data_IF_755681252037
#
_entry.id   IF_755681252037
#
_cell.length_a   1.000
_cell.length_b   1.000
_cell.length_c   1.000
_cell.angle_alpha   90.00
_cell.angle_beta   90.00
_cell.angle_gamma   90.00
#
_symmetry.space_group_name_H-M   'P 1'
#
loop_
_entity.id
_entity.type
_entity.pdbx_description
1 polymer ?
#
# COMPACT_ATOMS: atom_id res chain seq x y z
N UNK A 1 -40.94 -12.88 -44.77
CA UNK A 1 -42.32 -14.06 -44.12
C UNK A 1 -42.90 -13.21 -42.89
N UNK A 2 -42.24 -12.56 -41.58
CA UNK A 2 -43.10 -11.79 -40.68
C UNK A 2 -43.57 -10.59 -41.18
N UNK A 3 -42.73 -9.75 -41.62
CA UNK A 3 -43.16 -8.92 -42.14
C UNK A 3 -43.99 -8.41 -43.84
N UNK A 4 -44.32 -9.37 -43.97
CA UNK A 4 -45.06 -9.57 -45.65
C UNK A 4 -46.44 -10.43 -45.72
N UNK A 5 -46.63 -11.15 -43.70
CA UNK A 5 -47.58 -11.25 -43.94
C UNK A 5 -48.99 -10.76 -44.22
N UNK A 6 -49.28 -9.48 -43.84
CA UNK A 6 -50.42 -8.52 -43.46
C UNK A 6 -50.51 -7.86 -45.19
N UNK A 7 -49.83 -8.59 -46.35
CA UNK A 7 -49.77 -7.81 -47.86
C UNK A 7 -50.34 -8.32 -48.49
N UNK A 8 -51.28 -7.45 -49.23
CA UNK A 8 -52.07 -8.20 -50.12
C UNK A 8 -50.97 -9.33 -51.09
N UNK A 9 -51.20 -10.47 -51.45
CA UNK A 9 -50.13 -11.46 -52.15
C UNK A 9 -50.48 -11.05 -54.01
N UNK A 10 -51.57 -9.73 -54.37
CA UNK A 10 -51.81 -9.64 -55.76
C UNK A 10 -50.28 -8.49 -55.67
N UNK A 11 -49.79 -7.46 -54.67
CA UNK A 11 -49.57 -5.95 -54.60
C UNK A 11 -47.66 -6.60 -54.29
N UNK A 12 -47.59 -8.00 -53.53
CA UNK A 12 -46.17 -8.34 -53.53
C UNK A 12 -45.87 -9.20 -53.87
N UNK A 13 -45.00 -9.43 -54.89
CA UNK A 13 -45.05 -10.89 -55.76
C UNK A 13 -44.27 -11.56 -55.31
N UNK A 14 -42.89 -11.16 -54.37
CA UNK A 14 -42.31 -11.88 -53.53
C UNK A 14 -42.42 -12.88 -52.74
N UNK A 15 -43.85 -12.46 -52.26
CA UNK A 15 -44.70 -13.69 -51.11
C UNK A 15 -44.54 -14.90 -51.87
N UNK A 16 -45.75 -14.56 -52.91
CA UNK A 16 -45.63 -16.15 -53.90
C UNK A 16 -44.17 -16.75 -53.72
N UNK A 17 -43.14 -15.84 -54.47
CA UNK A 17 -42.04 -16.52 -54.98
C UNK A 17 -41.41 -17.14 -53.74
N UNK A 18 -41.68 -16.49 -52.24
CA UNK A 18 -40.91 -17.14 -51.12
C UNK A 18 -41.71 -17.89 -50.92
N UNK A 19 -42.97 -18.19 -50.99
CA UNK A 19 -43.69 -19.69 -50.63
C UNK A 19 -43.43 -20.74 -51.64
N UNK A 20 -42.85 -20.25 -52.89
CA UNK A 20 -43.02 -21.67 -53.84
C UNK A 20 -41.19 -22.09 -53.87
N UNK A 21 -40.62 -21.25 -53.37
CA UNK A 21 -39.39 -21.44 -52.65
C UNK A 21 -38.96 -22.52 -51.67
N UNK A 22 -39.95 -22.00 -50.71
CA UNK A 22 -40.00 -22.94 -49.43
C UNK A 22 -40.45 -24.37 -49.68
N UNK A 23 -42.06 -24.13 -50.11
CA UNK A 23 -42.36 -25.54 -50.67
C UNK A 23 -41.33 -26.39 -51.76
N UNK A 24 -40.73 -25.86 -52.33
CA UNK A 24 -39.56 -26.77 -52.77
C UNK A 24 -38.66 -27.45 -52.02
N UNK A 25 -38.21 -26.49 -50.84
CA UNK A 25 -37.28 -27.35 -49.88
C UNK A 25 -38.40 -28.17 -48.93
N UNK A 26 -39.88 -28.47 -49.20
CA UNK A 26 -40.28 -29.55 -48.22
C UNK A 26 -40.45 -28.59 -46.76
N UNK A 27 -40.48 -27.40 -46.77
CA UNK A 27 -41.40 -26.36 -45.75
C UNK A 27 -41.93 -25.13 -46.17
N UNK A 28 -43.03 -24.66 -44.63
CA UNK A 28 -44.04 -23.71 -45.30
C UNK A 28 -43.08 -22.25 -44.57
N UNK A 29 -44.22 -20.81 -44.63
CA UNK A 29 -44.09 -20.00 -44.51
C UNK A 29 -44.12 -19.84 -42.69
N UNK A 30 -45.27 -20.62 -42.38
CA UNK A 30 -44.99 -20.84 -41.40
C UNK A 30 -44.30 -21.43 -40.43
N UNK A 31 -43.89 -22.91 -41.04
CA UNK A 31 -42.93 -23.44 -40.11
C UNK A 31 -41.49 -22.45 -39.88
N UNK A 32 -40.98 -22.17 -40.64
CA UNK A 32 -40.02 -21.09 -41.04
C UNK A 32 -40.14 -20.48 -39.85
N UNK A 33 -41.12 -18.97 -39.96
CA UNK A 33 -41.09 -18.40 -38.52
C UNK A 33 -41.21 -18.88 -37.57
N UNK A 34 -41.97 -20.07 -37.28
CA UNK A 34 -42.13 -20.69 -35.96
C UNK A 34 -40.33 -20.79 -35.83
N UNK A 35 -40.05 -21.90 -36.31
CA UNK A 35 -38.42 -22.12 -36.26
C UNK A 35 -37.60 -21.14 -36.00
N UNK A 36 -38.12 -19.78 -36.61
CA UNK A 36 -37.33 -18.28 -36.16
C UNK A 36 -37.43 -17.77 -35.25
N UNK A 37 -38.86 -18.28 -34.32
CA UNK A 37 -39.51 -18.06 -33.28
C UNK A 37 -38.93 -18.78 -31.86
N UNK A 38 -38.89 -19.91 -32.04
CA UNK A 38 -38.00 -20.78 -31.44
C UNK A 38 -36.64 -20.43 -31.14
N UNK A 39 -36.07 -20.48 -32.18
CA UNK A 39 -34.38 -19.94 -31.86
C UNK A 39 -34.55 -18.70 -31.15
N UNK A 40 -35.05 -17.25 -31.71
CA UNK A 40 -35.00 -16.50 -30.90
C UNK A 40 -35.41 -16.84 -29.91
N UNK A 41 -36.36 -17.37 -29.23
CA UNK A 41 -36.69 -17.66 -27.41
C UNK A 41 -35.70 -18.37 -26.82
N UNK A 42 -35.17 -19.38 -27.42
CA UNK A 42 -33.89 -20.31 -27.19
C UNK A 42 -32.55 -19.17 -27.19
N UNK A 43 -32.67 -18.16 -27.49
CA UNK A 43 -31.30 -17.35 -27.79
C UNK A 43 -31.73 -16.38 -26.25
N UNK A 44 -32.42 -15.85 -26.72
CA UNK A 44 -33.31 -14.91 -25.28
C UNK A 44 -33.09 -15.08 -23.82
N UNK A 45 -33.38 -16.83 -23.73
CA UNK A 45 -33.63 -17.18 -22.66
C UNK A 45 -31.50 -17.69 -22.63
N UNK A 46 -30.63 -17.79 -23.68
CA UNK A 46 -29.95 -18.40 -23.19
C UNK A 46 -28.99 -16.58 -23.05
N UNK A 47 -29.08 -16.25 -23.35
CA UNK A 47 -28.58 -14.94 -23.20
C UNK A 47 -29.08 -14.16 -21.75
N UNK A 48 -29.80 -14.22 -21.19
CA UNK A 48 -30.76 -13.84 -20.06
C UNK A 48 -29.87 -14.89 -18.66
N UNK A 49 -29.35 -16.20 -19.05
CA UNK A 49 -29.10 -17.45 -18.24
C UNK A 49 -27.54 -16.83 -18.33
N UNK A 50 -26.58 -16.19 -19.28
CA UNK A 50 -25.33 -16.21 -19.14
C UNK A 50 -25.33 -14.73 -18.59
N UNK A 51 -26.11 -13.62 -18.64
CA UNK A 51 -26.02 -12.09 -17.98
C UNK A 51 -26.33 -12.76 -16.58
N UNK A 52 -26.92 -13.42 -16.18
CA UNK A 52 -27.56 -13.68 -15.15
C UNK A 52 -26.69 -14.70 -14.21
N UNK A 53 -26.08 -15.63 -14.53
CA UNK A 53 -24.56 -16.23 -14.08
C UNK A 53 -23.36 -15.53 -13.98
N UNK A 54 -23.31 -14.79 -15.15
CA UNK A 54 -22.10 -13.76 -14.79
C UNK A 54 -22.53 -12.95 -14.01
N UNK A 55 -23.53 -12.04 -13.54
CA UNK A 55 -24.02 -11.55 -12.28
C UNK A 55 -23.34 -11.95 -11.58
N UNK A 56 -24.06 -13.02 -11.04
CA UNK A 56 -23.92 -13.72 -10.28
C UNK A 56 -22.20 -14.24 -9.50
N UNK A 57 -21.23 -14.70 -10.63
CA UNK A 57 -20.52 -14.72 -10.89
C UNK A 57 -19.15 -13.43 -10.52
N UNK A 58 -19.88 -12.23 -10.56
CA UNK A 58 -19.20 -11.00 -10.20
C UNK A 58 -19.82 -10.26 -8.81
N UNK A 59 -21.01 -10.91 -7.90
CA UNK A 59 -21.13 -10.54 -7.40
C UNK A 59 -20.87 -11.25 -5.89
N UNK A 60 -20.27 -12.46 -6.17
CA UNK A 60 -19.34 -13.59 -5.33
C UNK A 60 -17.82 -12.75 -5.03
N UNK A 61 -17.70 -12.47 -3.25
CA UNK A 61 -16.50 -12.54 -3.19
C UNK A 61 -16.12 -13.42 -3.26
N UNK A 62 -14.57 -13.39 -4.20
CA UNK A 62 -14.05 -14.73 -4.72
C UNK A 62 -12.81 -14.64 -3.30
N UNK A 63 -12.26 -13.74 -2.59
CA UNK A 63 -11.69 -14.22 -1.31
C UNK A 63 -12.47 -14.58 -0.26
N UNK A 64 -13.46 -13.96 0.02
CA UNK A 64 -14.35 -15.42 1.12
C UNK A 64 -14.16 -16.33 0.91
N UNK A 65 -15.29 -16.72 -0.63
CA UNK A 65 -15.39 -18.18 -0.85
C UNK A 65 -13.97 -19.31 -0.80
N UNK A 66 -12.46 -18.44 -1.41
CA UNK A 66 -11.34 -19.14 -1.90
C UNK A 66 -10.90 -19.16 -0.20
N UNK A 67 -10.90 -18.77 0.96
CA UNK A 67 -10.69 -18.79 1.92
C UNK A 67 -11.54 -19.82 2.80
N UNK A 68 -12.60 -19.93 2.38
CA UNK A 68 -13.58 -20.51 3.21
C UNK A 68 -13.51 -22.27 2.68
N UNK A 69 -12.97 -22.78 1.58
CA UNK A 69 -12.37 -24.00 1.33
C UNK A 69 -11.08 -24.01 1.08
N UNK A 70 -10.31 -23.44 1.68
CA UNK A 70 -8.72 -23.54 1.35
C UNK A 70 -8.44 -24.25 3.11
N UNK A 71 -7.80 -25.55 2.66
CA UNK A 71 -7.05 -26.02 3.31
C UNK A 71 -5.98 -25.64 4.61
N UNK A 72 -5.09 -25.22 3.82
CA UNK A 72 -3.95 -24.47 4.13
C UNK A 72 -4.73 -22.74 4.92
N UNK A 73 -5.27 -22.57 4.81
CA UNK A 73 -5.90 -21.47 5.70
C UNK A 73 -6.84 -22.00 7.10
N UNK A 74 -7.54 -23.34 7.03
CA UNK A 74 -8.00 -23.62 8.20
C UNK A 74 -6.88 -24.20 8.95
N UNK A 75 -6.02 -24.64 8.55
CA UNK A 75 -4.92 -24.82 9.23
C UNK A 75 -3.42 -24.16 9.94
N UNK A 76 -3.45 -23.05 9.11
CA UNK A 76 -2.30 -21.77 9.77
C UNK A 76 -3.52 -21.20 10.68
N UNK A 77 -4.89 -20.98 10.31
CA UNK A 77 -5.89 -20.54 11.55
C UNK A 77 -5.86 -21.47 12.66
N UNK A 78 -6.11 -22.60 12.95
CA UNK A 78 -6.15 -23.43 13.63
C UNK A 78 -4.86 -23.30 15.33
N UNK A 79 -3.31 -23.20 14.43
CA UNK A 79 -2.19 -23.26 14.87
C UNK A 79 -1.42 -21.47 14.87
N UNK A 80 -2.30 -20.68 14.72
CA UNK A 80 -1.81 -18.70 14.83
C UNK A 80 -2.49 -17.96 14.81
N UNK A 81 -2.27 -17.04 15.29
CA UNK A 81 -3.21 -15.77 14.80
C UNK A 81 -3.57 -15.32 13.08
N UNK A 82 -3.28 -16.16 12.14
CA UNK A 82 -3.36 -16.38 10.79
C UNK A 82 -4.98 -15.64 10.28
N UNK A 83 -5.88 -16.39 11.58
CA UNK A 83 -6.96 -15.70 10.65
C UNK A 83 -7.12 -14.44 11.12
N UNK A 84 -6.83 -13.24 11.89
CA UNK A 84 -6.50 -11.96 12.22
C UNK A 84 -5.66 -11.33 11.14
N UNK A 85 -5.10 -11.74 10.05
CA UNK A 85 -4.57 -11.02 9.50
C UNK A 85 -4.91 -10.69 8.04
N UNK A 86 -4.97 -9.56 7.56
CA UNK A 86 -5.63 -8.77 6.00
C UNK A 86 -5.31 -9.93 4.94
N UNK A 87 -6.28 -10.25 4.04
CA UNK A 87 -5.97 -11.08 3.10
C UNK A 87 -5.23 -10.16 2.27
N UNK A 88 -4.04 -9.66 2.25
CA UNK A 88 -2.96 -9.34 1.20
C UNK A 88 -1.87 -10.32 2.23
N UNK A 89 -2.11 -10.46 3.22
CA UNK A 89 -0.89 -11.10 3.91
C UNK A 89 -1.01 -12.68 4.36
N UNK A 90 -2.91 -12.94 4.61
CA UNK A 90 -2.95 -14.55 3.95
C UNK A 90 -2.65 -14.71 2.97
N UNK A 91 -2.71 -14.09 1.59
CA UNK A 91 -2.54 -14.72 0.61
C UNK A 91 -0.91 -14.43 0.21
N UNK A 92 -0.18 -13.33 0.82
CA UNK A 92 1.51 -13.69 1.14
C UNK A 92 2.06 -15.02 1.68
N UNK A 93 1.40 -15.46 2.66
CA UNK A 93 1.62 -16.66 3.10
C UNK A 93 0.56 -18.18 2.26
N UNK A 94 0.25 -17.79 1.54
CA UNK A 94 0.01 -18.95 0.54
C UNK A 94 0.76 -19.31 -0.11
N UNK A 95 1.43 -17.76 -1.18
CA UNK A 95 1.85 -18.06 -2.22
C UNK A 95 3.54 -18.45 -1.54
N UNK A 96 3.81 -17.93 -0.09
CA UNK A 96 5.30 -18.66 0.24
C UNK A 96 5.16 -20.28 0.11
N UNK A 97 4.17 -20.76 0.93
CA UNK A 97 3.73 -22.06 1.67
C UNK A 97 3.95 -23.26 -0.55
N UNK A 98 3.13 -22.13 -1.17
CA UNK A 98 3.08 -22.62 -2.96
C UNK A 98 4.11 -22.80 -3.75
N UNK A 99 5.02 -21.88 -3.14
CA UNK A 99 6.09 -21.36 -3.85
C UNK A 99 7.52 -22.19 -3.06
N UNK A 100 7.24 -22.85 -1.63
CA UNK A 100 8.26 -24.15 -1.05
C UNK A 100 7.64 -25.30 -1.71
N UNK A 101 6.30 -25.76 -1.64
CA UNK A 101 5.92 -26.67 -2.05
C UNK A 101 6.35 -27.33 -3.43
N UNK A 102 6.45 -26.12 -4.59
CA UNK A 102 7.17 -26.41 -5.49
C UNK A 102 8.68 -26.56 -6.12
N UNK A 103 9.04 -26.36 -4.95
CA UNK A 103 10.73 -26.52 -4.78
C UNK A 103 10.61 -27.37 -3.87
N UNK A 104 9.96 -28.11 -3.08
CA UNK A 104 10.42 -29.51 -2.48
C UNK A 104 9.23 -30.46 -2.54
N UNK A 105 9.64 -31.96 -1.99
CA UNK A 105 8.97 -33.29 -2.33
C UNK A 105 7.42 -33.54 -1.29
N UNK A 106 7.11 -32.29 -0.74
CA UNK A 106 6.22 -31.90 0.58
C UNK A 106 5.20 -31.34 -0.22
N UNK A 107 4.01 -31.59 0.40
CA UNK A 107 2.69 -31.23 -0.20
C UNK A 107 2.51 -29.59 0.81
N UNK A 108 1.49 -28.71 0.32
CA UNK A 108 1.28 -27.04 0.84
C UNK A 108 1.00 -27.48 2.16
N UNK A 109 -0.04 -28.95 2.63
CA UNK A 109 -0.21 -28.62 3.90
C UNK A 109 1.26 -29.38 5.10
N UNK A 110 2.18 -30.16 4.34
CA UNK A 110 3.19 -30.56 5.13
C UNK A 110 4.00 -29.72 5.44
N UNK A 111 3.92 -28.42 4.54
CA UNK A 111 4.51 -26.82 4.67
C UNK A 111 4.36 -26.29 5.38
N UNK A 112 3.00 -26.11 5.50
CA UNK A 112 1.77 -25.19 6.38
C UNK A 112 2.36 -25.82 8.17
N UNK A 113 2.55 -27.12 8.30
CA UNK A 113 2.43 -28.06 9.28
C UNK A 113 4.26 -27.67 10.23
N UNK A 114 4.96 -27.59 8.78
CA UNK A 114 6.39 -27.64 9.52
C UNK A 114 6.45 -26.26 9.70
N UNK A 115 5.62 -25.01 9.23
CA UNK A 115 6.48 -23.63 9.57
C UNK A 115 5.72 -23.63 10.71
N UNK A 116 4.17 -23.78 10.96
CA UNK A 116 3.90 -23.89 12.51
C UNK A 116 4.67 -24.65 13.02
N UNK A 117 4.90 -25.65 13.57
CA UNK A 117 5.78 -26.53 14.57
C UNK A 117 7.21 -25.82 14.43
N UNK A 118 7.87 -25.05 13.42
CA UNK A 118 8.89 -24.40 13.56
C UNK A 118 8.67 -22.97 14.39
N UNK A 119 7.42 -22.21 14.41
CA UNK A 119 6.96 -21.35 15.16
C UNK A 119 6.77 -21.16 16.38
N UNK A 120 6.17 -23.03 17.06
CA UNK A 120 5.58 -23.29 18.05
C UNK A 120 6.89 -23.24 18.75
N UNK A 121 8.16 -24.03 18.69
CA UNK A 121 9.29 -24.80 18.75
C UNK A 121 10.09 -23.54 19.60
N UNK A 122 10.24 -21.77 18.20
CA UNK A 122 10.58 -20.92 18.71
C UNK A 122 10.15 -20.09 19.84
N UNK A 123 8.67 -20.12 20.39
CA UNK A 123 8.15 -19.61 21.37
C UNK A 123 8.34 -20.12 22.85
N UNK A 124 9.06 -21.80 22.62
CA UNK A 124 9.15 -22.42 24.01
C UNK A 124 10.43 -22.23 24.43
N UNK A 125 11.36 -20.64 23.62
CA UNK A 125 12.68 -20.34 24.37
C UNK A 125 12.11 -19.19 25.40
N UNK A 126 12.70 -19.06 26.02
CA UNK A 126 13.16 -17.59 26.74
C UNK A 126 13.18 -16.28 26.57
N UNK A 127 12.45 -15.49 25.55
CA UNK A 127 13.03 -14.74 24.72
C UNK A 127 11.68 -13.47 25.46
N UNK A 128 12.10 -12.56 25.19
CA UNK A 128 10.99 -11.22 25.80
C UNK A 128 9.83 -11.42 25.12
N UNK A 129 8.75 -11.26 25.34
CA UNK A 129 7.67 -11.39 24.71
C UNK A 129 7.31 -10.75 23.65
N UNK A 130 7.90 -9.80 23.15
CA UNK A 130 7.95 -8.86 21.48
C UNK A 130 8.16 -10.00 20.75
N UNK A 131 9.59 -10.56 20.86
CA UNK A 131 10.62 -11.50 20.11
C UNK A 131 9.84 -12.89 20.11
N UNK A 132 9.01 -13.49 20.96
CA UNK A 132 8.11 -14.24 20.97
C UNK A 132 7.13 -14.96 20.48
N UNK A 133 6.37 -13.24 19.81
CA UNK A 133 5.29 -12.99 19.34
C UNK A 133 5.64 -13.27 18.15
N UNK A 134 6.75 -12.58 17.70
CA UNK A 134 7.37 -12.92 16.07
C UNK A 134 7.75 -13.93 15.45
N UNK A 135 8.90 -14.58 16.57
CA UNK A 135 9.37 -15.66 16.72
C UNK A 135 8.04 -17.11 16.34
N UNK A 136 6.65 -17.06 17.22
CA UNK A 136 5.42 -17.82 16.75
C UNK A 136 4.78 -17.28 15.67
N UNK A 137 4.88 -16.39 15.26
CA UNK A 137 4.09 -15.70 13.72
C UNK A 137 4.72 -17.28 12.87
N UNK A 138 3.96 -18.02 12.10
CA UNK A 138 4.28 -18.60 11.10
C UNK A 138 5.30 -17.89 10.00
N UNK A 139 4.85 -16.54 9.75
CA UNK A 139 5.12 -15.97 8.57
C UNK A 139 6.83 -15.78 8.93
N UNK A 140 7.33 -15.63 10.02
CA UNK A 140 8.73 -15.44 10.15
C UNK A 140 9.72 -16.68 9.78
N UNK A 141 8.62 -17.80 9.39
CA UNK A 141 9.51 -18.95 9.00
C UNK A 141 8.91 -18.70 7.33
N UNK A 142 7.98 -18.33 6.81
CA UNK A 142 7.98 -18.41 5.72
C UNK A 142 8.30 -17.22 4.25
N UNK A 143 8.20 -16.02 5.15
CA UNK A 143 8.66 -15.04 4.61
C UNK A 143 9.65 -13.73 5.18
N UNK A 144 10.11 -13.93 6.64
CA UNK A 144 11.08 -13.51 6.99
C UNK A 144 12.48 -13.95 7.13
N UNK A 145 13.06 -13.86 8.64
CA UNK A 145 14.29 -13.99 8.41
C UNK A 145 14.26 -15.97 9.30
N UNK A 146 13.29 -16.65 9.13
CA UNK A 146 13.33 -17.90 9.37
C UNK A 146 12.92 -18.34 8.57
N UNK A 147 13.04 -17.96 7.14
CA UNK A 147 12.86 -18.90 6.17
C UNK A 147 14.21 -19.88 5.52
N UNK A 148 15.45 -19.18 5.41
CA UNK A 148 16.45 -20.25 5.69
C UNK A 148 16.69 -20.96 5.92
N UNK A 149 16.11 -21.29 7.54
CA UNK A 149 15.83 -22.92 8.55
C UNK A 149 15.11 -23.04 8.11
N UNK A 150 13.67 -22.84 7.78
CA UNK A 150 12.64 -23.53 6.88
C UNK A 150 13.27 -24.07 5.85
N UNK A 151 13.77 -23.42 5.02
CA UNK A 151 14.18 -24.13 3.48
C UNK A 151 15.05 -25.31 3.96
N UNK A 152 16.09 -25.29 4.81
CA UNK A 152 16.83 -26.64 5.31
C UNK A 152 16.25 -27.73 5.77
N UNK A 153 15.47 -27.45 6.70
CA UNK A 153 14.48 -28.48 7.77
C UNK A 153 13.39 -29.16 6.02
N UNK A 154 12.95 -28.66 5.08
CA UNK A 154 11.97 -29.02 4.01
C UNK A 154 12.60 -29.76 3.03
N UNK A 155 14.06 -29.73 2.87
CA UNK A 155 14.98 -29.97 1.75
C UNK A 155 14.37 -28.85 0.50
N UNK A 156 14.28 -28.08 0.67
CA UNK A 156 13.67 -27.31 -0.59
C UNK A 156 15.28 -27.08 -1.42
N UNK A 157 14.80 -26.68 -2.54
CA UNK A 157 15.83 -26.54 -3.80
C UNK A 157 15.72 -25.70 -4.70
N UNK A 158 16.41 -24.35 -4.19
CA UNK A 158 16.34 -22.85 -4.68
C UNK A 158 16.47 -23.00 -6.23
N UNK A 159 15.76 -22.28 -6.73
CA UNK A 159 16.07 -21.87 -8.22
C UNK A 159 17.61 -21.22 -8.28
N UNK A 160 18.04 -21.54 -9.33
CA UNK A 160 19.39 -21.04 -9.80
C UNK A 160 19.20 -18.91 -9.89
N UNK A 161 18.16 -18.82 -10.10
CA UNK A 161 17.76 -17.00 -9.84
C UNK A 161 17.47 -16.62 -8.69
N UNK A 162 17.25 -17.88 -8.01
CA UNK A 162 17.02 -17.71 -6.21
C UNK A 162 18.53 -17.55 -5.32
N UNK A 163 19.05 -18.30 -6.12
CA UNK A 163 20.31 -18.30 -5.20
C UNK A 163 21.12 -17.23 -5.69
N UNK A 164 20.92 -16.80 -7.00
CA UNK A 164 22.10 -15.81 -7.61
C UNK A 164 21.51 -13.98 -6.76
N UNK A 165 20.24 -13.83 -6.87
CA UNK A 165 19.59 -12.72 -5.74
C UNK A 165 19.92 -13.37 -4.42
N UNK A 166 20.09 -14.07 -3.96
CA UNK A 166 20.55 -13.56 -2.29
C UNK A 166 22.25 -13.77 -2.46
N UNK A 167 22.41 -14.16 -3.25
CA UNK A 167 24.08 -14.26 -3.35
C UNK A 167 24.36 -12.15 -3.27
N UNK A 168 23.74 -11.49 -4.42
CA UNK A 168 24.05 -10.74 -4.80
C UNK A 168 23.79 -10.14 -3.64
N UNK A 169 22.54 -10.25 -2.58
CA UNK A 169 22.10 -9.50 -1.46
C UNK A 169 22.82 -9.17 -0.30
N UNK A 170 23.65 -10.62 -0.05
CA UNK A 170 24.18 -10.46 0.85
C UNK A 170 25.70 -9.90 0.87
N UNK A 171 25.81 -9.54 -0.77
CA UNK A 171 26.92 -8.57 -0.55
C UNK A 171 26.76 -7.70 -0.58
N UNK A 172 25.66 -7.11 -0.60
CA UNK A 172 25.13 -5.34 0.09
C UNK A 172 25.62 -4.64 -0.92
N UNK A 173 25.90 -3.43 -0.55
CA UNK A 173 26.64 -2.25 -1.61
C UNK A 173 27.62 -2.90 -2.27
N UNK A 174 28.45 -3.85 -2.35
CA UNK A 174 30.14 -3.92 -1.93
C UNK A 174 29.64 -4.89 -3.44
N UNK A 175 28.40 -5.93 -3.52
CA UNK A 175 27.72 -6.61 -4.66
C UNK A 175 27.16 -5.98 -5.69
N UNK A 176 26.94 -4.62 -5.26
CA UNK A 176 25.62 -3.97 -6.34
C UNK A 176 27.51 -2.79 -7.46
N UNK A 177 28.15 -2.42 -6.44
CA UNK A 177 29.52 -2.37 -7.27
C UNK A 177 30.03 -2.73 -8.01
N UNK A 178 30.17 -3.83 -7.35
CA UNK A 178 31.48 -5.24 -8.67
C UNK A 178 30.25 -5.70 -9.60
N UNK A 179 28.96 -5.71 -9.10
CA UNK A 179 28.24 -5.78 -10.60
C UNK A 179 28.37 -4.33 -11.21
N UNK A 180 27.85 -3.42 -11.08
CA UNK A 180 28.10 -2.29 -11.70
C UNK A 180 29.46 -2.15 -12.82
N UNK A 181 30.86 -2.11 -11.88
CA UNK A 181 31.99 -2.51 -12.06
C UNK A 181 32.35 -3.98 -13.40
N UNK A 182 32.19 -5.01 -12.64
CA UNK A 182 31.94 -5.90 -13.80
C UNK A 182 31.20 -5.82 -15.05
N UNK A 183 29.78 -4.95 -15.31
CA UNK A 183 29.25 -4.75 -16.34
C UNK A 183 29.79 -3.36 -17.07
N UNK A 184 30.59 -2.66 -16.64
CA UNK A 184 31.27 -1.35 -17.25
C UNK A 184 32.31 -1.93 -17.61
N UNK A 185 33.09 -2.83 -17.06
CA UNK A 185 34.58 -3.47 -17.94
C UNK A 185 33.92 -4.29 -18.80
N UNK A 186 33.07 -5.18 -19.08
CA UNK A 186 32.32 -6.27 -20.21
C UNK A 186 31.84 -5.00 -21.46
N UNK A 187 31.13 -3.57 -20.89
CA UNK A 187 30.81 -2.96 -22.10
C UNK A 187 31.78 -2.00 -22.92
N UNK A 188 33.64 -2.01 -22.27
CA UNK A 188 34.04 -1.44 -22.47
C UNK A 188 35.14 -1.82 -22.85
N UNK A 189 35.23 -3.31 -22.73
CA UNK A 189 36.04 -4.29 -23.42
C UNK A 189 35.73 -4.64 -24.52
N UNK A 190 33.86 -4.86 -24.89
CA UNK A 190 33.44 -4.76 -26.26
C UNK A 190 33.39 -3.67 -27.14
N UNK A 191 33.26 -2.69 -26.36
CA UNK A 191 33.71 -1.42 -27.09
C UNK A 191 35.43 -1.84 -27.62
N UNK A 192 36.51 -1.95 -26.83
CA UNK A 192 37.16 -1.57 -27.27
C UNK A 192 38.06 -3.29 -28.42
N UNK A 193 37.32 -4.07 -28.65
CA UNK A 193 37.07 -5.25 -29.22
C UNK A 193 36.50 -4.39 -30.61
N UNK A 194 35.15 -3.93 -30.49
CA UNK A 194 34.54 -3.49 -31.99
C UNK A 194 36.03 -1.99 -32.46
N UNK A 195 36.40 -1.32 -31.56
CA UNK A 195 37.18 -0.44 -32.27
C UNK A 195 38.66 -1.17 -32.53
N UNK A 196 39.34 -1.66 -31.84
CA UNK A 196 40.33 -2.51 -32.38
C UNK A 196 40.25 -3.01 -33.81
N UNK A 197 38.76 -4.11 -34.21
CA UNK A 197 38.49 -4.72 -35.38
C UNK A 197 38.28 -3.80 -36.16
N UNK A 198 37.69 -2.52 -36.23
CA UNK A 198 37.86 -1.39 -36.98
C UNK A 198 39.37 -0.61 -37.61
N UNK A 199 40.57 -1.52 -36.61
CA UNK A 199 41.69 -0.85 -36.80
C UNK A 199 41.75 0.52 -36.21
N UNK A 200 41.38 1.19 -35.30
CA UNK A 200 42.19 1.83 -34.53
C UNK A 200 43.69 1.95 -33.86
N UNK A 201 43.84 2.83 -34.10
CA UNK A 201 45.72 2.84 -33.86
C UNK A 201 45.52 2.94 -32.40
N UNK A 202 46.22 1.92 -31.11
CA UNK A 202 46.66 1.32 -30.39
C UNK A 202 46.71 3.11 -29.52
N UNK A 203 47.23 3.65 -29.85
CA UNK A 203 47.56 5.00 -28.80
C UNK A 203 46.23 6.15 -28.57
N UNK A 204 45.09 5.61 -29.78
CA UNK A 204 43.62 6.33 -29.56
C UNK A 204 42.59 5.73 -29.10
N UNK A 205 42.78 4.58 -28.36
CA UNK A 205 42.04 3.42 -28.20
C UNK A 205 42.36 3.88 -27.04
N UNK A 206 43.23 3.53 -25.65
CA UNK A 206 43.54 4.29 -24.41
C UNK A 206 42.79 5.88 -24.21
N UNK A 207 42.46 7.06 -24.09
CA UNK A 207 41.93 7.80 -24.24
C UNK A 207 40.22 7.51 -24.63
N UNK A 208 39.71 7.26 -25.24
CA UNK A 208 38.48 6.64 -25.74
C UNK A 208 37.86 6.06 -25.46
N UNK A 209 38.73 4.85 -25.05
CA UNK A 209 37.99 4.00 -23.50
C UNK A 209 38.08 4.83 -21.82
N UNK A 210 38.90 5.66 -22.26
CA UNK A 210 39.18 6.47 -20.68
C UNK A 210 37.58 7.48 -20.62
N UNK A 211 37.36 8.20 -22.01
CA UNK A 211 36.40 8.82 -21.80
C UNK A 211 34.81 8.25 -22.31
N UNK A 212 35.22 7.04 -22.62
CA UNK A 212 33.44 6.25 -22.86
C UNK A 212 33.81 5.32 -21.21
N UNK A 213 34.43 5.68 -20.37
CA UNK A 213 34.15 5.42 -18.88
C UNK A 213 33.10 5.84 -18.54
N UNK A 214 33.17 7.09 -18.02
CA UNK A 214 31.68 7.50 -17.65
C UNK A 214 30.25 7.00 -18.18
N UNK A 215 30.25 7.21 -19.64
CA UNK A 215 28.80 6.98 -20.36
C UNK A 215 28.91 5.29 -20.18
N UNK A 216 29.73 4.48 -20.13
CA UNK A 216 29.53 2.67 -20.12
C UNK A 216 29.38 2.82 -18.53
N UNK A 217 29.29 3.78 -17.08
CA UNK A 217 29.27 3.28 -16.06
C UNK A 217 27.75 3.27 -16.00
N UNK A 218 27.08 4.83 -16.75
CA UNK A 218 25.60 5.22 -16.33
C UNK A 218 25.35 3.98 -17.20
N UNK A 219 25.23 3.58 -18.67
CA UNK A 219 24.45 2.42 -19.17
C UNK A 219 24.75 1.17 -18.37
N UNK A 220 25.95 0.95 -17.66
CA UNK A 220 25.92 -0.54 -16.89
C UNK A 220 24.96 -0.27 -15.45
N UNK A 221 24.97 0.48 -14.90
CA UNK A 221 23.84 0.91 -13.55
C UNK A 221 22.70 1.31 -13.72
N UNK A 222 22.03 1.29 -15.34
CA UNK A 222 20.66 1.19 -15.45
C UNK A 222 20.28 0.08 -16.29
N UNK A 223 21.33 -0.96 -16.39
CA UNK A 223 21.08 -2.30 -16.94
C UNK A 223 21.11 -3.18 -15.64
N UNK A 224 21.90 -2.70 -14.41
CA UNK A 224 22.22 -3.69 -13.14
C UNK A 224 20.86 -3.27 -12.75
N UNK A 225 20.13 -1.46 -12.42
CA UNK A 225 19.37 -0.98 -11.86
C UNK A 225 18.12 -2.56 -12.26
N UNK A 226 17.87 -2.05 -13.97
CA UNK A 226 16.70 -2.92 -14.88
C UNK A 226 16.55 -4.56 -14.06
N UNK A 227 17.58 -5.22 -14.04
CA UNK A 227 17.72 -6.78 -13.62
C UNK A 227 17.67 -6.51 -12.37
N UNK A 228 17.94 -5.84 -11.65
CA UNK A 228 18.00 -6.26 -10.09
C UNK A 228 15.58 -5.62 -9.86
N UNK A 229 15.55 -4.88 -10.81
CA UNK A 229 14.32 -4.25 -10.73
C UNK A 229 13.23 -5.60 -11.25
N UNK A 230 13.58 -6.65 -11.75
CA UNK A 230 13.03 -7.58 -12.37
C UNK A 230 12.86 -8.91 -11.61
N UNK A 231 13.80 -8.73 -10.61
CA UNK A 231 14.36 -9.83 -9.82
C UNK A 231 13.54 -9.61 -8.16
N UNK A 232 13.83 -8.28 -8.07
CA UNK A 232 13.13 -7.65 -6.28
C UNK A 232 12.01 -7.69 -6.56
N UNK A 233 10.81 -8.20 -6.19
CA UNK A 233 9.51 -7.95 -6.32
C UNK A 233 9.18 -7.29 -5.28
N UNK A 234 8.51 -6.27 -5.47
CA UNK A 234 7.84 -5.73 -3.84
C UNK A 234 7.05 -6.00 -3.43
N UNK A 235 8.06 -6.48 -2.18
CA UNK A 235 7.27 -7.26 -0.74
C UNK A 235 6.46 -6.31 -0.14
N UNK A 236 4.85 -6.72 0.24
CA UNK A 236 3.99 -6.42 0.55
C UNK A 236 4.54 -6.35 2.39
N UNK A 237 4.45 -5.34 3.09
CA UNK A 237 4.64 -5.50 4.60
C UNK A 237 3.32 -6.35 5.18
N UNK A 238 3.54 -7.18 6.07
CA UNK A 238 2.41 -8.36 6.63
C UNK A 238 1.52 -6.98 7.36
N UNK A 239 0.29 -6.87 7.72
CA UNK A 239 -0.58 -6.79 8.33
C UNK A 239 -1.94 -7.08 9.22
N UNK A 240 -2.63 -6.60 10.16
CA UNK A 240 -3.65 -7.10 10.61
C UNK A 240 -4.90 -6.59 9.95
N UNK A 241 -6.00 -7.26 9.62
CA UNK A 241 -7.31 -6.70 9.11
C UNK A 241 -7.82 -5.70 9.95
N UNK A 242 -8.07 -5.96 11.30
CA UNK A 242 -8.71 -5.18 11.93
C UNK A 242 -10.43 -4.37 11.28
N UNK A 243 -10.69 -5.46 10.86
CA UNK A 243 -12.28 -5.61 10.62
C UNK A 243 -13.27 -4.65 11.69
N UNK A 244 -13.19 -4.79 13.03
CA UNK A 244 -13.86 -4.25 13.94
C UNK A 244 -13.39 -2.95 14.42
N UNK A 245 -12.20 -2.20 13.75
CA UNK A 245 -11.99 -1.29 13.62
C UNK A 245 -10.40 -1.01 15.00
N UNK A 246 -9.89 0.24 14.77
CA UNK A 246 -8.63 -0.34 15.75
C UNK A 246 -9.47 -0.43 17.29
N UNK A 247 -8.14 -1.36 17.64
CA UNK A 247 -8.81 -1.91 19.39
C UNK A 247 -7.76 -1.08 20.29
N UNK A 248 -8.03 -1.00 21.64
CA UNK A 248 -7.79 0.00 22.56
C UNK A 248 -6.15 0.38 22.73
N UNK A 249 -5.34 -1.41 22.61
CA UNK A 249 -4.01 -1.13 22.72
C UNK A 249 -3.43 -0.86 21.42
N UNK A 250 -4.23 -0.65 20.41
CA UNK A 250 -3.65 0.16 19.24
C UNK A 250 -3.88 1.92 19.19
N UNK A 251 -4.54 2.56 20.03
CA UNK A 251 -5.16 3.52 20.05
C UNK A 251 -3.87 4.49 19.54
N UNK A 252 -4.74 5.28 18.41
CA UNK A 252 -4.01 5.98 16.75
C UNK A 252 -4.50 7.65 17.47
N UNK A 253 -3.85 8.58 17.07
CA UNK A 253 -3.64 9.68 16.79
C UNK A 253 -3.59 9.92 15.47
N UNK A 254 -4.71 10.40 14.80
CA UNK A 254 -4.26 11.30 13.41
C UNK A 254 -3.94 12.85 14.22
N UNK A 255 -2.80 13.56 13.27
CA UNK A 255 -2.62 14.98 12.99
C UNK A 255 -2.55 15.40 12.08
N UNK A 256 -2.71 16.90 12.41
CA UNK A 256 -2.80 17.43 10.70
C UNK A 256 -2.07 18.40 11.57
N UNK A 257 -1.24 18.82 11.20
CA UNK A 257 0.00 20.11 11.63
C UNK A 257 -0.67 21.48 10.73
N UNK A 258 -0.98 22.87 11.26
CA UNK A 258 -1.57 23.79 10.41
C UNK A 258 -0.77 25.01 11.18
N UNK A 259 -0.83 25.80 10.15
CA UNK A 259 -0.63 27.46 10.81
C UNK A 259 -1.85 28.39 11.07
N UNK A 260 -1.81 29.10 12.37
CA UNK A 260 -2.62 30.00 12.52
C UNK A 260 -2.77 31.06 11.62
N UNK A 261 -3.23 30.87 10.32
CA UNK A 261 -3.34 32.07 9.63
C UNK A 261 -4.65 33.11 10.00
N UNK A 262 -5.70 32.74 9.89
CA UNK A 262 -7.04 33.17 9.95
C UNK A 262 -8.57 32.35 10.34
N UNK A 263 -9.32 33.00 10.57
CA UNK A 263 -10.90 31.89 10.96
C UNK A 263 -11.08 31.19 10.24
N UNK A 264 -11.35 31.54 8.92
CA UNK A 264 -12.02 30.85 7.41
C UNK A 264 -11.05 29.56 7.04
N UNK A 265 -9.66 29.60 7.14
CA UNK A 265 -8.59 28.53 7.03
C UNK A 265 -8.77 27.54 8.65
N UNK A 266 -8.91 28.38 9.76
CA UNK A 266 -8.99 27.03 10.97
C UNK A 266 -10.17 26.54 10.62
N UNK A 267 -11.34 27.10 10.15
CA UNK A 267 -12.74 26.47 10.32
C UNK A 267 -12.78 25.19 9.16
N UNK A 268 -12.03 25.29 7.85
CA UNK A 268 -11.87 24.98 7.18
C UNK A 268 -11.17 23.48 6.98
N UNK A 269 -9.98 23.92 7.79
CA UNK A 269 -8.78 23.01 8.39
C UNK A 269 -9.80 21.99 9.52
N UNK A 270 -10.42 22.40 10.00
CA UNK A 270 -11.59 22.11 11.02
C UNK A 270 -12.47 20.67 10.36
N UNK A 271 -13.50 21.28 9.56
CA UNK A 271 -14.06 20.78 8.65
C UNK A 271 -13.39 19.89 8.25
N UNK A 272 -11.98 20.14 7.45
CA UNK A 272 -10.83 18.76 6.93
C UNK A 272 -10.53 17.68 7.87
N UNK A 273 -10.38 17.89 9.26
CA UNK A 273 -10.24 16.93 10.45
C UNK A 273 -11.60 16.22 10.58
N UNK A 274 -12.80 17.18 10.32
CA UNK A 274 -14.65 15.94 10.08
C UNK A 274 -14.35 15.01 8.98
N UNK A 275 -14.17 15.22 8.02
CA UNK A 275 -14.16 14.31 6.72
C UNK A 275 -12.88 13.41 7.14
N UNK A 276 -11.89 13.68 7.76
CA UNK A 276 -10.83 12.22 7.82
C UNK A 276 -11.36 11.44 8.82
N UNK A 277 -12.42 11.87 10.00
CA UNK A 277 -13.13 11.13 10.73
C UNK A 277 -14.14 9.91 10.03
N UNK A 278 -14.88 10.87 9.19
CA UNK A 278 -15.79 10.25 8.05
C UNK A 278 -15.53 9.44 7.28
N UNK A 279 -14.10 9.45 6.88
CA UNK A 279 -13.57 8.68 5.95
C UNK A 279 -13.36 7.37 6.18
N UNK A 280 -14.03 6.36 7.52
CA UNK A 280 -13.75 5.16 7.97
C UNK A 280 -13.07 4.77 8.50
N UNK A 281 -12.40 5.20 9.43
CA UNK A 281 -11.25 5.68 10.50
C UNK A 281 -12.25 4.99 11.96
N UNK A 282 -12.59 3.03 11.98
CA UNK A 282 -13.45 3.09 13.34
C UNK A 282 -12.20 2.40 14.35
N UNK A 283 -12.77 2.65 15.24
CA UNK A 283 -12.37 2.51 16.71
C UNK A 283 -11.69 3.29 17.28
N UNK A 284 -10.75 3.46 17.88
CA UNK A 284 -10.08 3.78 18.82
C UNK A 284 -8.88 4.64 18.01
N UNK A 285 -9.43 5.51 17.07
CA UNK A 285 -9.13 6.61 16.21
C UNK A 285 -9.37 7.91 16.87
N UNK A 286 -8.28 8.80 17.57
CA UNK A 286 -8.12 10.24 18.18
C UNK A 286 -7.91 10.99 16.76
N UNK A 287 -8.50 12.49 16.79
CA UNK A 287 -8.29 13.28 15.52
C UNK A 287 -7.58 14.91 16.10
N UNK A 288 -6.22 15.34 16.09
CA UNK A 288 -6.38 16.17 16.28
C UNK A 288 -5.16 17.78 15.62
N UNK A 289 -5.99 18.74 15.68
CA UNK A 289 -4.90 19.89 14.90
C UNK A 289 -4.31 20.39 15.70
N UNK A 290 -3.17 20.50 15.31
CA UNK A 290 -1.40 21.24 15.57
C UNK A 290 -1.42 22.22 15.17
N UNK A 291 -1.76 23.02 16.14
CA UNK A 291 -1.56 24.79 15.42
C UNK A 291 -0.40 25.04 16.03
N UNK A 292 0.54 25.58 14.70
CA UNK A 292 1.91 26.88 15.69
C UNK A 292 1.07 28.31 15.11
N UNK A 293 1.31 29.82 15.69
CA UNK A 293 1.02 30.88 14.97
C UNK A 293 2.14 31.20 13.73
N UNK A 294 2.08 32.57 13.10
CA UNK A 294 2.73 32.86 12.55
C UNK A 294 3.90 33.19 13.21
N UNK A 295 5.14 33.40 12.24
CA UNK A 295 6.67 33.85 12.41
C UNK A 295 5.82 35.51 13.07
N UNK A 296 6.55 36.15 14.18
CA UNK A 296 6.03 37.21 14.74
C UNK A 296 7.19 37.89 15.67
N UNK A 297 7.03 39.14 16.10
CA UNK A 297 8.46 39.79 16.90
C UNK A 297 7.64 40.09 18.21
N UNK A 298 6.68 38.67 18.90
CA UNK A 298 6.47 38.72 19.73
C UNK A 298 6.11 37.60 20.28
N UNK A 299 5.87 36.94 21.34
CA UNK A 299 5.31 35.32 22.05
C UNK A 299 4.01 35.18 21.40
N UNK A 300 3.26 36.47 21.89
CA UNK A 300 1.52 36.38 21.55
C UNK A 300 1.02 37.45 20.75
N UNK A 301 0.33 37.55 19.63
CA UNK A 301 -0.41 38.57 19.22
C UNK A 301 -1.96 38.69 19.47
N UNK A 302 -2.10 39.88 19.10
CA UNK A 302 -3.77 40.31 20.03
C UNK A 302 -4.68 39.41 19.58
N UNK A 303 -4.46 38.76 17.79
CA UNK A 303 -5.65 38.16 17.41
C UNK A 303 -5.39 36.88 18.20
N UNK A 304 -4.16 36.11 18.17
CA UNK A 304 -4.36 34.54 18.42
C UNK A 304 -5.25 33.78 19.25
N UNK A 305 -5.42 35.19 20.79
CA UNK A 305 -6.26 34.46 21.91
C UNK A 305 -7.97 34.30 21.23
N UNK A 306 -8.37 35.32 20.24
CA UNK A 306 -9.66 35.01 19.75
C UNK A 306 -9.64 33.87 18.83
N UNK A 307 -9.07 33.46 17.72
CA UNK A 307 -8.72 32.65 16.59
C UNK A 307 -8.51 31.19 17.43
N UNK A 308 -7.89 30.99 18.48
CA UNK A 308 -7.68 29.87 19.21
C UNK A 308 -9.29 29.62 20.24
N UNK A 309 -10.28 30.72 20.74
CA UNK A 309 -11.17 30.64 21.18
C UNK A 309 -12.40 29.96 20.09
N UNK A 310 -12.33 30.48 19.10
CA UNK A 310 -12.88 29.89 17.38
C UNK A 310 -12.96 28.46 17.63
N UNK A 311 -11.29 28.62 17.24
CA UNK A 311 -11.30 27.00 16.96
C UNK A 311 -12.00 26.08 18.13
N UNK A 312 -11.56 26.43 19.52
CA UNK A 312 -11.79 25.66 20.28
C UNK A 312 -13.49 25.63 20.59
N UNK A 313 -14.18 26.79 20.17
CA UNK A 313 -15.68 26.26 20.41
C UNK A 313 -15.88 25.35 19.26
N UNK A 314 -15.64 25.75 18.05
CA UNK A 314 -15.48 24.54 16.46
C UNK A 314 -15.43 23.25 17.12
N UNK A 315 -14.40 22.85 17.80
CA UNK A 315 -13.60 21.49 17.92
C UNK A 315 -15.06 20.75 19.02
N UNK A 316 -15.27 21.96 20.26
CA UNK A 316 -16.08 21.30 20.86
C UNK A 316 -17.52 21.37 20.78
N UNK A 317 -18.06 21.46 19.38
CA UNK A 317 -19.24 21.46 18.52
C UNK A 317 -19.12 20.01 17.95
N UNK A 318 -18.34 20.14 17.60
CA UNK A 318 -17.57 18.85 16.45
C UNK A 318 -17.34 17.25 17.50
N UNK A 319 -17.03 17.50 19.04
CA UNK A 319 -17.01 16.60 19.64
C UNK A 319 -18.54 16.32 20.55
N UNK A 320 -18.96 17.57 20.21
CA UNK A 320 -20.92 17.06 20.40
C UNK A 320 -21.86 16.97 19.60
N UNK A 321 -21.42 17.02 18.04
CA UNK A 321 -22.27 16.60 17.03
C UNK A 321 -21.70 14.95 16.90
N UNK A 322 -20.66 14.64 17.33
CA UNK A 322 -20.26 13.14 16.59
C UNK A 322 -20.24 12.25 18.30
N UNK A 323 -20.45 12.53 19.53
CA UNK A 323 -20.29 12.42 20.88
C UNK A 323 -18.68 11.55 21.20
N UNK A 324 -18.88 10.95 22.42
CA UNK A 324 -16.93 10.50 22.69
C UNK A 324 -16.90 9.26 21.75
N UNK A 325 -15.19 9.50 21.82
CA UNK A 325 -14.94 7.58 21.22
C UNK A 325 -14.66 6.79 22.66
N UNK A 326 -13.77 5.90 22.50
CA UNK A 326 -13.51 4.44 23.40
C UNK A 326 -12.39 5.41 24.28
N UNK A 327 -11.86 6.42 23.88
CA UNK A 327 -11.06 7.29 24.57
C UNK A 327 -11.11 8.58 25.10
N UNK A 328 -12.73 9.12 24.92
CA UNK A 328 -13.37 10.38 25.65
C UNK A 328 -13.08 11.32 24.26
N UNK A 329 -13.13 12.28 24.32
CA UNK A 329 -12.79 12.73 23.37
C UNK A 329 -12.35 12.57 21.99
N UNK A 330 -13.12 12.99 20.43
CA UNK A 330 -12.80 12.37 19.15
C UNK A 330 -11.80 13.22 18.84
N UNK A 331 -11.85 14.45 18.98
CA UNK A 331 -11.45 15.79 18.48
C UNK A 331 -10.44 16.85 19.26
N UNK A 332 -9.72 17.12 18.78
CA UNK A 332 -8.48 18.15 19.35
C UNK A 332 -8.00 18.77 19.19
N UNK A 333 -7.53 20.11 19.77
CA UNK A 333 -6.89 21.29 19.29
C UNK A 333 -5.98 21.41 19.91
N UNK A 334 -4.32 21.49 19.11
CA UNK A 334 -3.19 21.28 20.34
C UNK A 334 -3.07 22.50 19.49
N UNK A 335 -2.53 23.62 20.07
CA UNK A 335 -1.93 24.78 20.24
C UNK A 335 -0.78 25.02 20.79
N UNK A 336 0.69 25.31 19.78
CA UNK A 336 2.08 25.31 20.34
C UNK A 336 2.22 26.71 20.32
N UNK A 337 2.79 27.33 21.67
CA UNK A 337 3.27 28.71 22.20
C UNK A 337 4.42 28.71 20.89
N UNK A 338 4.64 30.08 20.56
CA UNK A 338 6.18 30.45 19.89
C UNK A 338 7.05 30.73 20.82
N UNK A 339 8.34 30.24 20.30
CA UNK A 339 9.76 30.72 21.06
C UNK A 339 10.48 31.39 20.68
N UNK A 340 11.13 32.25 20.92
CA UNK A 340 12.47 33.38 20.32
C UNK A 340 13.36 32.24 19.91
N UNK A 341 13.85 32.75 18.27
CA UNK A 341 14.58 32.16 18.14
C UNK A 341 15.44 33.26 18.01
N UNK A 342 16.60 32.82 18.55
CA UNK A 342 18.00 33.67 18.40
C UNK A 342 18.61 33.70 17.32
N UNK A 343 18.56 32.97 16.60
CA UNK A 343 19.48 32.96 15.16
C UNK A 343 18.30 33.59 14.15
N UNK A 344 17.18 33.69 14.39
CA UNK A 344 16.60 34.39 13.09
C UNK A 344 15.73 35.74 13.72
N UNK A 345 16.25 36.00 14.89
CA UNK A 345 15.76 37.17 15.54
C UNK A 345 14.01 37.33 16.14
N UNK A 346 13.30 36.30 15.73
CA UNK A 346 12.15 35.88 15.89
C UNK A 346 11.15 34.81 16.60
N UNK A 347 9.96 35.34 16.72
CA UNK A 347 8.79 34.30 17.61
C UNK A 347 8.52 33.16 16.53
N UNK A 348 8.95 32.47 16.63
CA UNK A 348 8.32 30.63 15.80
C UNK A 348 8.05 29.73 16.60
N UNK A 349 7.55 28.60 16.08
CA UNK A 349 7.41 27.59 16.46
C UNK A 349 8.40 27.00 16.52
N UNK A 350 8.75 26.07 17.79
CA UNK A 350 10.48 25.46 17.90
C UNK A 350 10.52 24.03 17.11
N UNK A 351 11.64 24.44 16.22
CA UNK A 351 12.13 23.62 14.41
C UNK A 351 11.01 23.35 14.07
N UNK A 352 10.39 23.91 12.68
CA UNK A 352 10.07 24.01 11.95
C UNK A 352 9.97 22.59 10.61
N UNK A 353 8.51 22.20 11.43
CA UNK A 353 7.86 20.86 10.96
C UNK A 353 8.21 19.95 12.41
N UNK A 354 9.79 19.49 12.45
CA UNK A 354 9.99 18.36 13.07
C UNK A 354 9.93 18.72 14.45
N UNK A 355 10.19 19.71 14.88
CA UNK A 355 9.71 20.40 16.66
C UNK A 355 8.30 19.93 16.81
N UNK A 356 7.37 19.78 16.19
CA UNK A 356 6.10 19.88 16.49
C UNK A 356 5.36 18.22 16.46
N UNK A 357 5.82 17.43 15.73
CA UNK A 357 5.90 15.98 15.95
C UNK A 357 6.64 15.68 17.12
N UNK A 358 8.01 16.14 17.40
CA UNK A 358 8.95 15.48 18.55
C UNK A 358 8.51 16.17 19.98
N UNK A 359 7.61 17.35 19.76
CA UNK A 359 7.27 18.14 20.77
C UNK A 359 5.72 17.10 21.50
N UNK A 360 4.88 16.90 20.08
CA UNK A 360 3.61 15.78 20.98
C UNK A 360 4.38 14.75 21.25
N UNK A 361 5.37 13.75 20.41
CA UNK A 361 5.55 12.88 21.12
C UNK A 361 5.81 12.55 22.08
N UNK A 362 6.56 14.35 23.06
CA UNK A 362 6.72 14.04 24.31
C UNK A 362 5.42 14.33 25.42
N UNK A 363 4.55 15.20 24.66
CA UNK A 363 3.44 15.35 25.58
C UNK A 363 2.79 13.54 25.97
N UNK A 364 2.39 13.23 24.81
CA UNK A 364 1.82 11.81 24.60
C UNK A 364 2.44 10.93 25.28
N UNK A 365 3.87 11.35 25.94
CA UNK A 365 4.42 10.56 26.78
C UNK A 365 4.68 11.07 28.47
N UNK A 366 3.55 11.73 28.54
CA UNK A 366 3.42 12.32 30.06
C UNK A 366 4.61 13.50 29.55
N UNK A 367 5.03 14.03 29.00
CA UNK A 367 6.12 15.44 29.69
C UNK A 367 4.79 16.49 29.82
N UNK A 368 5.50 17.16 31.21
CA UNK A 368 4.51 19.08 31.61
C UNK A 368 5.61 20.05 30.62
N UNK A 369 6.79 20.05 30.29
CA UNK A 369 7.18 21.28 29.76
C UNK A 369 7.43 21.05 28.25
N UNK A 370 6.66 20.94 27.92
CA UNK A 370 5.99 20.83 26.20
C UNK A 370 5.25 22.54 26.16
N UNK A 371 5.56 23.06 25.32
CA UNK A 371 5.40 24.27 24.71
C UNK A 371 3.47 24.23 23.91
N UNK A 372 2.84 23.57 24.64
CA UNK A 372 1.45 22.93 24.39
C UNK A 372 0.71 23.35 25.58
N UNK A 373 1.10 23.49 26.37
CA UNK A 373 0.70 23.43 27.91
C UNK A 373 0.12 22.54 28.60
N UNK A 374 -0.90 22.38 29.10
CA UNK A 374 -1.20 21.30 29.58
C UNK A 374 -2.48 21.02 28.92
N UNK A 375 -2.67 20.37 27.81
CA UNK A 375 -3.79 19.96 26.93
C UNK A 375 -4.42 18.56 27.30
N UNK A 376 -5.65 18.28 27.61
CA UNK A 376 -6.61 17.10 27.66
C UNK A 376 -5.62 16.19 26.21
N UNK A 377 -5.25 15.48 26.30
CA UNK A 377 -4.84 14.74 25.24
C UNK A 377 -5.52 12.79 26.08
N UNK A 378 -5.61 11.96 24.62
CA UNK A 378 -5.97 10.82 25.00
C UNK A 378 -4.53 10.38 25.67
N UNK A 379 -4.96 9.08 26.54
CA UNK A 379 -3.92 8.45 27.33
C UNK A 379 -3.71 7.05 26.28
N UNK A 380 -2.50 6.79 26.44
CA UNK A 380 -1.54 5.39 26.04
C UNK A 380 -2.01 5.34 24.21
N UNK A 381 -1.49 6.48 23.50
CA UNK A 381 -1.65 6.38 22.47
C UNK A 381 -0.35 5.73 21.91
N UNK A 382 -0.54 4.59 21.01
CA UNK A 382 0.47 3.73 20.39
C UNK A 382 1.17 4.22 19.44
N UNK A 383 -0.01 4.70 18.06
CA UNK A 383 0.33 4.97 17.10
C UNK A 383 0.11 6.60 16.48
N UNK A 384 0.90 7.11 15.78
CA UNK A 384 0.98 8.65 15.71
C UNK A 384 1.06 8.46 13.76
N UNK A 385 -0.29 8.74 12.86
CA UNK A 385 -0.73 9.36 11.99
C UNK A 385 -0.67 10.62 11.25
N UNK A 386 0.81 11.41 11.24
CA UNK A 386 0.72 12.73 10.27
C UNK A 386 0.22 12.79 9.26
N UNK A 387 -0.17 13.52 8.64
CA UNK A 387 -1.38 14.06 7.55
C UNK A 387 -0.69 15.71 7.19
N UNK A 388 -0.59 15.78 5.62
CA UNK A 388 -0.46 17.26 5.61
C UNK A 388 -1.93 17.94 5.46
N UNK A 389 -1.59 18.93 5.80
CA UNK A 389 -3.56 19.91 5.55
C UNK A 389 -3.98 19.81 4.38
N UNK A 390 -3.48 19.00 3.12
CA UNK A 390 -3.79 19.18 1.76
C UNK A 390 -4.03 17.56 1.46
N UNK A 391 -3.68 16.65 2.34
CA UNK A 391 -3.52 15.00 2.26
C UNK A 391 -4.72 14.74 2.47
N UNK A 392 -5.50 14.08 1.27
CA UNK A 392 -6.58 13.17 1.47
C UNK A 392 -6.16 11.73 1.66
N UNK A 393 -7.15 11.21 3.29
CA UNK A 393 -6.74 9.92 3.54
C UNK A 393 -7.98 8.75 2.59
N UNK A 394 -7.42 8.15 1.83
CA UNK A 394 -8.34 7.28 1.30
C UNK A 394 -9.21 6.39 2.27
N UNK A 395 -10.09 5.73 1.96
CA UNK A 395 -11.03 4.77 2.97
C UNK A 395 -10.25 3.79 3.60
N UNK A 396 -10.24 3.74 5.17
CA UNK A 396 -9.73 2.50 5.77
C UNK A 396 -8.22 2.36 5.52
N UNK A 397 -7.64 3.69 4.88
CA UNK A 397 -5.93 3.48 4.93
C UNK A 397 -5.30 3.62 6.15
N UNK A 398 -5.85 4.51 7.42
CA UNK A 398 -5.85 4.81 8.60
C UNK A 398 -5.60 3.12 9.25
N UNK A 399 -6.37 2.26 8.87
CA UNK A 399 -6.52 0.90 9.77
C UNK A 399 -5.63 0.29 9.07
N UNK A 400 -5.45 0.26 7.91
CA UNK A 400 -4.09 -0.56 7.06
C UNK A 400 -3.01 -0.33 7.50
N UNK A 401 -2.49 0.73 7.80
CA UNK A 401 -1.33 1.81 8.38
C UNK A 401 -1.07 0.91 9.72
N UNK A 402 -2.02 1.33 11.11
CA UNK A 402 -2.14 0.69 11.76
C UNK A 402 -2.26 -0.73 12.10
N UNK A 403 -2.41 -1.49 11.29
CA UNK A 403 -2.83 -3.32 10.99
C UNK A 403 -0.97 -3.69 10.58
N UNK A 404 -0.20 -2.76 9.54
CA UNK A 404 0.80 -3.31 8.82
C UNK A 404 1.50 -2.36 10.47
N UNK A 405 1.72 -1.82 11.23
CA UNK A 405 2.32 -1.42 12.32
C UNK A 405 2.29 -2.15 13.18
N UNK A 406 1.03 -3.21 13.73
CA UNK A 406 0.90 -3.79 14.54
C UNK A 406 1.43 -5.01 14.43
N UNK A 407 1.55 -5.82 13.41
CA UNK A 407 1.77 -6.84 12.68
C UNK A 407 3.27 -7.11 13.57
N UNK A 408 3.42 -8.68 14.23
CA UNK A 408 4.62 -9.19 14.96
C UNK A 408 5.84 -9.08 14.07
N UNK A 409 5.84 -9.13 12.97
CA UNK A 409 7.27 -9.00 11.86
C UNK A 409 7.45 -7.76 11.45
N UNK A 410 7.03 -6.64 11.99
CA UNK A 410 6.77 -5.35 11.44
C UNK A 410 7.33 -4.47 13.05
N UNK A 411 7.08 -4.86 14.05
CA UNK A 411 7.51 -4.28 15.40
C UNK A 411 9.29 -4.02 15.58
N UNK A 412 9.55 -2.75 15.41
CA UNK A 412 10.65 -2.60 15.83
C UNK A 412 11.32 -2.52 16.73
N UNK A 413 13.08 -2.96 16.80
CA UNK A 413 13.70 -3.98 17.97
C UNK A 413 14.78 -3.22 18.05
N UNK A 414 14.71 -2.32 19.35
CA UNK A 414 15.85 -1.21 19.18
C UNK A 414 17.07 -2.21 20.07
N UNK A 415 17.99 -1.88 19.45
CA UNK A 415 19.22 -2.10 20.02
C UNK A 415 19.45 -1.52 21.62
N UNK A 416 19.61 -1.38 22.59
CA UNK A 416 20.00 -0.67 23.38
C UNK A 416 20.99 0.08 23.34
N UNK A 417 22.32 -0.92 23.00
CA UNK A 417 23.62 0.17 23.11
C UNK A 417 23.90 0.73 22.12
N UNK A 418 23.38 0.58 20.76
CA UNK A 418 23.36 1.73 19.85
C UNK A 418 22.43 2.39 19.25
N UNK A 419 21.12 2.63 20.09
CA UNK A 419 20.63 3.28 20.47
C UNK A 419 19.71 4.05 18.65
N UNK A 420 19.51 2.06 17.87
CA UNK A 420 18.52 2.37 16.96
C UNK A 420 17.90 0.88 16.74
N UNK A 421 17.03 1.29 15.64
CA UNK A 421 16.36 0.05 15.30
C UNK A 421 17.20 -0.64 14.51
N UNK A 422 17.27 -1.69 14.85
CA UNK A 422 18.07 -2.55 14.21
C UNK A 422 17.12 -4.16 13.70
N UNK A 423 16.10 -3.99 13.51
CA UNK A 423 14.80 -4.98 12.25
C UNK A 423 13.49 -4.25 12.80
N UNK A 424 12.63 -4.59 11.65
CA UNK A 424 11.09 -3.99 11.91
C UNK A 424 11.03 -2.71 11.33
N UNK A 425 10.58 -2.09 11.70
CA UNK A 425 9.77 -0.64 11.44
C UNK A 425 9.27 0.63 12.71
N UNK A 426 9.63 1.40 12.82
CA UNK A 426 9.38 2.68 13.37
C UNK A 426 8.55 3.51 13.17
N UNK A 427 8.74 3.97 11.70
CA UNK A 427 8.11 4.67 10.86
C UNK A 427 7.66 3.72 9.38
N UNK A 428 6.56 4.33 9.08
CA UNK A 428 6.09 3.78 7.88
C UNK A 428 5.50 4.77 7.01
N UNK A 429 6.08 5.03 5.92
CA UNK A 429 5.48 6.02 4.91
C UNK A 429 4.93 5.47 3.49
N UNK A 430 3.60 5.71 3.69
CA UNK A 430 2.96 5.12 2.53
C UNK A 430 3.59 5.97 1.43
N UNK A 431 3.29 5.45 0.02
CA UNK A 431 3.05 5.64 -1.10
C UNK A 431 2.41 7.71 -1.34
N UNK A 432 2.70 8.34 -1.65
CA UNK A 432 1.72 9.32 -1.39
C UNK A 432 1.81 9.89 -2.95
N UNK A 433 0.32 9.70 -3.97
CA UNK A 433 0.21 10.04 -4.74
C UNK A 433 -0.21 11.25 -5.37
N UNK A 434 -0.20 12.49 -5.81
CA UNK A 434 -0.74 13.26 -6.41
C UNK A 434 -2.59 13.33 -6.78
N UNK A 435 -3.18 14.24 -5.66
CA UNK A 435 -4.71 13.59 -6.30
C UNK A 435 -5.00 13.76 -7.61
N UNK A 436 -5.86 13.41 -8.41
CA UNK A 436 -6.40 13.81 -9.67
C UNK A 436 -6.28 15.00 -9.60
N UNK A 437 -6.24 15.77 -11.13
CA UNK A 437 -7.33 17.30 -11.13
C UNK A 437 -8.51 16.84 -11.72
N UNK A 438 -9.23 17.47 -10.62
CA UNK A 438 -10.44 17.77 -10.97
C UNK A 438 -10.99 18.46 -12.11
N UNK A 439 -10.92 18.52 -13.31
CA UNK A 439 -11.44 19.37 -14.18
C UNK A 439 -10.21 20.52 -14.46
N UNK A 440 -10.27 21.88 -14.53
CA UNK A 440 -9.03 22.70 -15.08
C UNK A 440 -8.12 23.28 -13.75
N UNK A 441 -8.08 22.90 -12.94
CA UNK A 441 -6.99 22.87 -11.62
C UNK A 441 -5.76 22.06 -11.96
N UNK A 442 -5.10 22.48 -12.70
CA UNK A 442 -3.69 21.58 -12.45
C UNK A 442 -2.64 22.07 -13.14
N UNK A 443 -1.62 22.40 -12.64
CA UNK A 443 -0.63 23.14 -12.90
C UNK A 443 -0.28 22.34 -14.49
N UNK A 444 0.73 23.33 -15.74
CA UNK A 444 1.05 22.06 -16.73
C UNK A 444 2.16 21.06 -16.33
N UNK A 445 2.56 21.22 -15.59
CA UNK A 445 3.67 20.17 -14.55
C UNK A 445 2.60 18.83 -14.43
N UNK A 446 1.78 19.49 -13.00
CA UNK A 446 1.17 17.97 -12.87
C UNK A 446 0.33 17.24 -13.76
N UNK A 447 -0.18 17.98 -15.25
CA UNK A 447 -0.72 17.23 -15.94
C UNK A 447 0.41 16.29 -16.71
N UNK A 448 1.39 16.86 -17.03
CA UNK A 448 2.50 15.70 -17.36
C UNK A 448 3.04 14.72 -16.81
N UNK A 449 2.96 14.83 -15.92
CA UNK A 449 3.53 14.00 -14.43
C UNK A 449 2.79 13.40 -13.37
N UNK A 450 1.33 13.87 -13.64
CA UNK A 450 0.25 12.40 -13.10
C UNK A 450 0.68 11.33 -13.90
N UNK A 451 0.85 10.41 -13.18
CA UNK A 451 1.00 8.93 -12.96
C UNK A 451 -0.51 8.13 -13.91
N UNK A 452 -0.41 7.46 -15.08
CA UNK A 452 -2.08 7.03 -16.18
C UNK A 452 -2.97 7.23 -15.35
N UNK A 453 -4.13 8.01 -15.33
CA UNK A 453 -4.99 7.81 -14.75
C UNK A 453 -5.88 6.47 -15.24
N UNK A 454 -6.79 6.06 -13.97
CA UNK A 454 -7.40 4.70 -14.62
C UNK A 454 -6.94 3.55 -13.65
N UNK A 455 -5.27 3.02 -13.38
CA UNK A 455 -4.82 2.02 -12.80
C UNK A 455 -5.26 2.20 -11.29
N UNK A 456 -5.76 1.70 -10.50
CA UNK A 456 -6.22 1.83 -9.13
C UNK A 456 -4.26 2.06 -8.17
N UNK A 457 -3.53 2.86 -7.90
CA UNK A 457 -2.40 3.20 -7.51
C UNK A 457 -2.30 2.11 -6.16
N UNK A 458 -3.35 1.59 -5.92
CA UNK A 458 -3.29 1.07 -4.05
C UNK A 458 -3.24 -0.51 -4.22
N UNK A 459 -3.43 -0.98 -5.79
CA UNK A 459 -3.95 -2.62 -6.25
C UNK A 459 -2.22 -3.01 -6.43
N UNK A 460 -1.43 -2.65 -6.45
CA UNK A 460 -0.19 -3.46 -6.64
C UNK A 460 0.77 -2.43 -5.58
N UNK A 461 1.71 -3.78 -5.01
CA UNK A 461 2.93 -3.32 -4.60
C UNK A 461 3.83 -2.67 -5.18
N UNK A 462 4.78 -2.06 -5.72
CA UNK A 462 5.52 -1.17 -6.27
C UNK A 462 6.73 -0.97 -5.30
N UNK A 463 8.00 -1.29 -5.91
CA UNK A 463 9.13 -1.47 -5.58
C UNK A 463 9.84 0.01 -6.69
N UNK A 464 10.37 0.98 -5.89
CA UNK A 464 10.89 2.10 -6.14
C UNK A 464 12.83 2.07 -5.69
N UNK A 465 13.38 1.29 -6.63
CA UNK A 465 15.18 1.33 -6.54
C UNK A 465 15.61 2.07 -5.79
N UNK A 466 15.13 3.09 -5.50
CA UNK A 466 15.99 4.63 -5.09
C UNK A 466 15.41 4.79 -3.71
N UNK A 467 14.56 3.77 -3.04
CA UNK A 467 14.08 4.00 -2.09
C UNK A 467 14.70 2.74 -1.04
N UNK A 468 15.23 1.87 -1.38
CA UNK A 468 15.25 0.59 -1.05
C UNK A 468 16.69 0.56 -0.32
N UNK A 469 17.72 1.79 -0.48
CA UNK A 469 18.65 1.98 -0.14
C UNK A 469 18.59 2.82 1.45
N UNK A 470 18.92 2.27 2.74
CA UNK A 470 18.56 2.24 4.13
C UNK A 470 19.16 1.42 4.69
#
# INVERSE_FOLDING_TARGET
AKRLRDRDPRTTPAHGWLEDQLARQGSSIETVVQHAQQRQGASNVTIRNIITSMRLISDIDWADLFESVSLVDERLSAGSDFAQMDFATRDLYRSAIEHLARGSDLSELDIAEAALAAAHTAVQQDAPQVEAERLGDPGYHLVAQGRPALERAIGFRPTTRLHLGRLMGRMGIGGYGIAIGGVTLALLGLLGWILSSVGLATGLLYPFLLLALLPASEAASALVNRAISWGVGAASLPGLELSGGVPQHLRTLVVVPTLLVNEAQLLEDIERLEVHHLSGAGGDISFALLTDGLDADAETLEGDVALLDVGREAIAALNRRHGPGPAGERFFLLHRARRFNAGEDVWMGWERKRGKLTELNRLLRGARDTSFGIPSVPADVRYVITLDADTKMPRDAALRLVGKMAHPLNRPRLNAREQRVVDGYAIIQPRVTPSLPVGREGSLYQRVFSAPGGIDPYAAAVSDALRTVR
#
